data_IF_031632742387
#
_entry.id   IF_031632742387
#
_cell.length_a   1.000
_cell.length_b   1.000
_cell.length_c   1.000
_cell.angle_alpha   90.00
_cell.angle_beta   90.00
_cell.angle_gamma   90.00
#
_symmetry.space_group_name_H-M   'P 1'
#
loop_
_entity.id
_entity.type
_entity.pdbx_description
1 polymer ?
#
# COMPACT_ATOMS: atom_id res chain seq x y z
N UNK A 1 -46.59 16.13 22.26
CA UNK A 1 -46.79 16.93 21.10
C UNK A 1 -45.01 17.44 21.62
N UNK A 2 -44.35 16.12 21.25
CA UNK A 2 -42.83 16.26 21.45
C UNK A 2 -42.27 17.27 19.69
N UNK A 3 -41.89 17.96 19.63
CA UNK A 3 -41.28 18.89 19.29
C UNK A 3 -39.89 18.98 18.35
N UNK A 4 -39.83 17.45 17.19
CA UNK A 4 -38.88 17.14 16.72
C UNK A 4 -38.50 18.78 15.56
N UNK A 5 -37.14 19.15 16.35
CA UNK A 5 -36.19 20.16 15.66
C UNK A 5 -35.16 19.36 14.95
N UNK A 6 -35.59 18.45 14.34
CA UNK A 6 -34.20 18.40 13.46
C UNK A 6 -33.68 18.98 12.76
N UNK A 7 -32.65 19.99 13.97
CA UNK A 7 -31.47 21.22 13.24
C UNK A 7 -30.91 20.53 12.09
N UNK A 8 -30.95 20.63 10.81
CA UNK A 8 -30.21 21.03 9.10
C UNK A 8 -28.64 20.83 10.08
N UNK A 9 -27.63 20.19 10.05
CA UNK A 9 -26.77 19.91 10.06
C UNK A 9 -25.57 20.64 9.17
N UNK A 10 -24.57 21.88 9.41
CA UNK A 10 -24.07 22.15 8.45
C UNK A 10 -23.07 21.31 8.12
N UNK A 11 -22.82 21.10 6.57
CA UNK A 11 -21.78 20.51 5.61
C UNK A 11 -20.55 20.72 6.78
N UNK A 12 -20.19 21.88 7.51
CA UNK A 12 -18.79 21.99 8.28
C UNK A 12 -18.93 20.57 9.60
N UNK A 13 -20.18 20.91 10.19
CA UNK A 13 -20.41 19.83 11.16
C UNK A 13 -20.15 18.36 10.92
N UNK A 14 -20.88 17.71 10.03
CA UNK A 14 -20.74 16.70 8.84
C UNK A 14 -19.33 16.34 8.72
N UNK A 15 -18.59 17.04 7.95
CA UNK A 15 -17.27 16.59 7.88
C UNK A 15 -16.11 16.61 9.22
N UNK A 16 -16.46 17.64 10.28
CA UNK A 16 -15.58 17.98 11.14
C UNK A 16 -15.99 16.63 12.47
N UNK A 17 -17.07 15.72 11.73
CA UNK A 17 -17.42 14.28 12.72
C UNK A 17 -16.65 14.08 12.15
N UNK A 18 -16.87 13.23 11.07
CA UNK A 18 -15.62 12.53 10.40
C UNK A 18 -14.30 12.36 10.17
N UNK A 19 -13.97 13.42 10.11
CA UNK A 19 -12.37 13.86 10.52
C UNK A 19 -11.87 14.10 11.33
N UNK A 20 -12.50 14.02 12.60
CA UNK A 20 -12.36 13.62 13.86
C UNK A 20 -12.05 12.10 14.45
N UNK A 21 -13.00 11.65 13.89
CA UNK A 21 -13.45 9.88 14.07
C UNK A 21 -12.10 9.37 13.10
N UNK A 22 -11.78 9.90 12.07
CA UNK A 22 -10.87 9.06 11.42
C UNK A 22 -9.45 9.45 11.65
N UNK A 23 -8.99 10.37 12.06
CA UNK A 23 -7.54 11.24 12.50
C UNK A 23 -7.66 10.86 13.82
N UNK A 24 -8.48 10.98 15.12
CA UNK A 24 -7.86 10.46 16.62
C UNK A 24 -8.34 9.24 16.78
N UNK A 25 -9.14 8.04 15.99
CA UNK A 25 -9.74 7.41 16.13
C UNK A 25 -10.16 7.27 17.77
N UNK A 26 -11.35 8.36 17.73
CA UNK A 26 -12.34 8.60 18.98
C UNK A 26 -13.61 7.67 18.90
N UNK A 27 -13.76 6.94 19.93
CA UNK A 27 -15.19 6.08 19.66
C UNK A 27 -16.34 6.86 19.33
N UNK A 28 -17.51 5.85 18.75
CA UNK A 28 -18.61 6.95 19.03
C UNK A 28 -19.56 7.30 20.36
N UNK A 29 -19.40 6.99 21.00
CA UNK A 29 -20.18 7.73 22.54
C UNK A 29 -18.76 8.92 22.89
N UNK A 30 -17.87 8.67 22.45
CA UNK A 30 -17.12 10.21 22.26
C UNK A 30 -17.31 10.96 21.43
N UNK A 31 -17.73 10.84 20.67
CA UNK A 31 -18.19 11.36 19.82
C UNK A 31 -19.50 12.40 20.48
N UNK A 32 -20.39 11.06 20.43
CA UNK A 32 -21.75 11.72 21.14
C UNK A 32 -21.73 12.52 21.83
N UNK A 33 -21.09 12.97 23.22
CA UNK A 33 -20.83 13.15 24.04
C UNK A 33 -20.19 14.97 23.42
N UNK A 34 -19.22 14.63 22.48
CA UNK A 34 -18.80 16.05 22.18
C UNK A 34 -19.46 17.10 21.29
N UNK A 35 -20.30 16.13 20.06
CA UNK A 35 -21.13 16.53 18.99
C UNK A 35 -22.59 16.83 19.48
N UNK A 36 -22.75 16.59 20.57
CA UNK A 36 -24.35 16.01 20.90
C UNK A 36 -25.26 15.52 19.67
N UNK A 37 -24.57 14.55 18.94
CA UNK A 37 -25.51 14.10 18.69
C UNK A 37 -25.58 12.57 18.77
N UNK A 38 -26.93 11.59 18.41
CA UNK A 38 -27.06 10.39 18.19
C UNK A 38 -26.25 9.09 18.26
N UNK A 39 -25.94 8.28 18.20
CA UNK A 39 -24.59 7.67 17.68
C UNK A 39 -25.01 6.89 16.36
N UNK A 40 -26.45 6.62 15.95
CA UNK A 40 -26.52 6.21 14.80
C UNK A 40 -26.87 7.51 13.86
N UNK A 41 -26.94 8.55 14.14
CA UNK A 41 -26.46 10.07 13.48
C UNK A 41 -24.77 10.05 12.86
N UNK A 42 -24.29 9.76 14.13
CA UNK A 42 -22.21 10.07 13.70
C UNK A 42 -22.45 8.70 13.26
N UNK A 43 -22.47 7.57 13.21
CA UNK A 43 -22.48 6.45 12.26
C UNK A 43 -22.88 6.73 11.13
N UNK A 44 -24.04 7.16 10.71
CA UNK A 44 -24.57 7.28 9.54
C UNK A 44 -23.55 8.79 8.70
N UNK A 45 -23.15 9.72 9.59
CA UNK A 45 -22.23 11.03 9.04
C UNK A 45 -21.23 10.38 8.03
N UNK A 46 -20.35 9.36 9.31
CA UNK A 46 -19.16 9.01 9.12
C UNK A 46 -18.82 8.20 7.74
N UNK A 47 -19.71 7.18 7.59
CA UNK A 47 -20.25 6.30 6.51
C UNK A 47 -20.43 7.15 5.41
N UNK A 48 -21.51 8.15 5.46
CA UNK A 48 -21.60 8.89 3.97
C UNK A 48 -20.44 9.92 3.46
N UNK A 49 -19.62 10.15 4.59
CA UNK A 49 -18.64 10.66 4.33
C UNK A 49 -17.30 9.85 3.55
N UNK A 50 -17.09 8.53 4.03
CA UNK A 50 -16.14 7.87 3.74
C UNK A 50 -16.37 7.03 2.31
N UNK A 51 -17.75 7.10 2.05
CA UNK A 51 -18.21 6.72 0.53
C UNK A 51 -18.39 7.95 -0.47
N UNK A 52 -18.50 9.10 0.47
CA UNK A 52 -18.84 10.28 -0.27
C UNK A 52 -17.07 10.67 -1.31
N UNK A 53 -15.95 10.33 -0.42
CA UNK A 53 -14.50 10.97 -0.47
C UNK A 53 -14.17 9.83 -1.72
N UNK A 54 -14.53 8.17 -1.30
CA UNK A 54 -14.52 7.17 -2.31
C UNK A 54 -14.51 8.03 -3.43
N UNK A 55 -15.95 7.94 -3.62
CA UNK A 55 -16.54 8.35 -4.97
C UNK A 55 -16.43 9.91 -5.82
N UNK A 56 -15.91 10.55 -5.31
CA UNK A 56 -15.77 12.07 -5.56
C UNK A 56 -14.84 12.84 -5.78
N UNK A 57 -13.56 12.06 -5.06
CA UNK A 57 -12.25 12.56 -4.70
C UNK A 57 -10.60 11.13 -5.02
N UNK A 58 -11.24 10.02 -5.21
CA UNK A 58 -10.35 8.83 -5.21
C UNK A 58 -10.22 8.81 -6.81
N UNK A 59 -10.84 9.75 -8.34
CA UNK A 59 -10.55 9.44 -9.42
C UNK A 59 -9.61 10.92 -9.86
N UNK A 60 -9.15 11.75 -8.92
CA UNK A 60 -8.48 12.90 -8.89
C UNK A 60 -7.33 12.57 -8.15
N UNK A 61 -7.01 11.76 -6.97
CA UNK A 61 -6.13 11.63 -6.16
C UNK A 61 -5.69 10.12 -6.59
N UNK A 62 -5.55 9.09 -6.90
CA UNK A 62 -5.74 7.57 -7.29
C UNK A 62 -6.42 7.57 -8.96
N UNK A 63 -5.76 8.51 -9.58
CA UNK A 63 -6.69 7.36 -10.92
C UNK A 63 -5.91 6.41 -11.18
N UNK A 64 -6.42 5.75 -12.61
CA UNK A 64 -5.67 5.07 -13.09
C UNK A 64 -4.60 5.45 -13.95
N UNK A 65 -3.17 4.60 -13.47
CA UNK A 65 -2.10 5.22 -14.12
C UNK A 65 -1.99 5.04 -15.42
N UNK A 66 -1.83 6.01 -16.80
CA UNK A 66 -1.66 5.90 -17.67
C UNK A 66 0.19 5.55 -18.28
N UNK A 67 0.04 5.34 -19.21
CA UNK A 67 1.32 5.14 -20.05
C UNK A 67 2.58 5.90 -19.16
N UNK A 68 2.11 7.49 -19.47
CA UNK A 68 3.01 8.87 -18.84
C UNK A 68 3.05 8.86 -17.48
N UNK A 69 2.27 8.04 -16.96
CA UNK A 69 2.12 8.15 -15.36
C UNK A 69 3.36 6.93 -14.92
N UNK A 70 3.24 5.90 -15.08
CA UNK A 70 3.96 4.63 -15.52
C UNK A 70 5.51 5.12 -15.54
N UNK A 71 5.72 6.08 -16.86
CA UNK A 71 6.89 6.20 -17.19
C UNK A 71 7.87 7.27 -15.87
N UNK A 72 6.56 8.23 -15.21
CA UNK A 72 7.13 9.00 -14.48
C UNK A 72 7.61 8.49 -12.99
N UNK A 73 6.62 7.24 -12.47
CA UNK A 73 7.49 6.63 -11.55
C UNK A 73 8.25 6.04 -11.77
N UNK A 74 8.18 5.33 -12.75
CA UNK A 74 9.75 4.62 -12.87
C UNK A 74 11.35 5.74 -12.97
N UNK A 75 10.99 6.87 -13.57
CA UNK A 75 11.78 7.87 -13.03
C UNK A 75 12.18 8.13 -11.88
N UNK A 76 10.93 8.27 -11.51
CA UNK A 76 11.52 8.96 -9.76
C UNK A 76 11.51 7.64 -9.20
N UNK A 77 11.34 6.69 -9.20
CA UNK A 77 11.76 5.28 -8.14
C UNK A 77 13.55 5.27 -8.77
N UNK A 78 13.83 5.28 -10.55
CA UNK A 78 15.29 5.50 -10.65
C UNK A 78 16.06 6.68 -9.72
N UNK A 79 15.43 7.66 -9.69
CA UNK A 79 16.01 8.72 -9.27
C UNK A 79 16.33 8.56 -7.48
N UNK A 80 15.09 8.01 -6.77
CA UNK A 80 15.19 7.96 -5.20
C UNK A 80 15.52 6.75 -4.63
N UNK A 81 15.29 5.50 -5.16
CA UNK A 81 15.93 4.19 -5.06
C UNK A 81 16.60 3.86 -6.05
N UNK A 82 17.15 3.83 -6.89
CA UNK A 82 18.17 3.36 -7.80
C UNK A 82 17.50 2.63 -8.41
N UNK A 83 16.58 2.04 -8.92
CA UNK A 83 16.05 1.32 -9.12
C UNK A 83 14.98 1.42 -10.71
N UNK A 84 15.87 1.16 -11.79
CA UNK A 84 15.23 1.66 -13.31
C UNK A 84 13.95 0.80 -13.63
N UNK A 85 13.09 1.19 -14.62
CA UNK A 85 12.07 0.91 -14.32
C UNK A 85 10.75 0.01 -13.80
N UNK A 86 11.09 0.64 -12.09
CA UNK A 86 10.37 -0.13 -11.30
C UNK A 86 9.22 1.17 -11.12
N UNK A 87 8.07 0.55 -11.16
CA UNK A 87 6.79 1.32 -11.18
C UNK A 87 5.99 1.21 -10.18
N UNK A 88 6.44 0.67 -9.21
CA UNK A 88 5.42 0.89 -7.49
C UNK A 88 6.45 0.04 -6.53
N UNK A 89 5.90 -0.20 -5.17
CA UNK A 89 6.25 -0.74 -4.58
C UNK A 89 5.28 -1.91 -3.71
N UNK A 90 4.87 -2.96 -3.28
CA UNK A 90 3.73 -3.87 -3.14
C UNK A 90 3.92 -4.45 -2.25
N UNK A 91 2.61 -3.73 -0.87
CA UNK A 91 2.68 -4.53 0.14
C UNK A 91 1.54 -5.41 1.08
N UNK A 92 1.47 -5.97 1.91
CA UNK A 92 0.12 -6.09 2.61
C UNK A 92 0.40 -5.13 4.19
N UNK A 93 -0.89 -4.62 4.48
CA UNK A 93 -1.02 -4.14 5.61
C UNK A 93 -2.16 -5.01 6.38
N UNK A 94 -2.31 -5.86 7.52
CA UNK A 94 -3.34 -5.95 7.95
C UNK A 94 -3.49 -4.55 8.96
N UNK A 95 -5.23 -4.65 9.20
CA UNK A 95 -5.99 -3.62 9.61
C UNK A 95 -6.49 -4.27 11.18
N UNK A 96 -6.30 -3.58 11.85
CA UNK A 96 -7.09 -4.19 13.22
C UNK A 96 -8.43 -3.66 13.20
N UNK A 97 -9.33 -4.92 13.64
CA UNK A 97 -10.78 -4.87 13.62
C UNK A 97 -11.16 -5.61 14.96
N UNK A 98 -12.40 -5.46 15.27
CA UNK A 98 -12.90 -6.66 16.47
C UNK A 98 -13.23 -7.52 15.84
N UNK A 99 -12.97 -8.87 16.22
CA UNK A 99 -13.51 -10.34 16.38
C UNK A 99 -15.19 -10.28 15.33
N UNK A 100 -15.45 -10.24 14.10
CA UNK A 100 -16.68 -9.84 13.46
C UNK A 100 -17.52 -11.32 13.96
N UNK A 101 -19.04 -11.26 14.34
CA UNK A 101 -19.90 -12.00 14.59
C UNK A 101 -19.70 -13.37 13.58
N UNK A 102 -19.42 -14.31 14.35
CA UNK A 102 -19.51 -16.12 13.50
C UNK A 102 -18.51 -15.75 12.69
N UNK A 103 -17.52 -15.24 12.41
CA UNK A 103 -16.49 -15.13 11.83
C UNK A 103 -15.47 -16.33 12.07
N UNK A 104 -15.16 -17.19 13.30
CA UNK A 104 -14.45 -18.09 13.72
C UNK A 104 -13.09 -17.44 14.21
N UNK A 105 -12.24 -18.00 13.02
CA UNK A 105 -10.66 -17.64 13.01
C UNK A 105 -10.48 -17.21 11.21
N UNK A 106 -11.65 -16.77 10.60
CA UNK A 106 -11.03 -16.25 9.25
C UNK A 106 -10.20 -15.06 9.54
N UNK A 107 -10.82 -13.79 10.18
CA UNK A 107 -10.02 -12.89 10.69
C UNK A 107 -8.87 -12.94 11.37
N UNK A 108 -8.30 -14.33 11.88
CA UNK A 108 -7.18 -13.84 12.88
C UNK A 108 -6.14 -14.28 12.08
N UNK A 109 -4.81 -13.09 12.44
CA UNK A 109 -3.44 -13.60 11.67
C UNK A 109 -2.23 -14.28 12.27
N UNK A 110 -1.96 -14.43 12.32
CA UNK A 110 -0.62 -14.87 12.48
C UNK A 110 0.56 -14.07 13.37
N UNK A 111 -0.47 -12.50 13.50
CA UNK A 111 0.25 -11.97 14.80
C UNK A 111 -0.68 -11.95 15.92
N UNK A 112 -1.45 -12.61 16.13
CA UNK A 112 -2.53 -12.69 17.14
C UNK A 112 -3.23 -12.13 17.06
N UNK A 113 -4.08 -11.48 16.11
CA UNK A 113 -5.11 -10.72 16.25
C UNK A 113 -6.43 -10.66 15.04
N UNK A 114 -6.99 -9.78 15.29
CA UNK A 114 -8.58 -10.05 14.31
C UNK A 114 -8.20 -8.52 13.12
N UNK A 115 -8.21 -9.03 11.96
CA UNK A 115 -7.55 -7.98 10.96
C UNK A 115 -8.55 -8.31 9.75
N UNK A 116 -8.57 -7.27 8.82
CA UNK A 116 -8.60 -7.65 6.76
C UNK A 116 -7.58 -7.20 6.59
N UNK A 117 -7.08 -7.36 5.68
CA UNK A 117 -5.83 -7.03 4.60
C UNK A 117 -6.05 -5.65 3.17
N UNK A 118 -4.96 -4.50 3.82
CA UNK A 118 -4.94 -3.73 2.66
C UNK A 118 -3.76 -3.55 2.18
N UNK A 119 -4.32 -4.53 0.56
CA UNK A 119 -3.08 -4.63 -0.22
C UNK A 119 -3.00 -3.40 -0.85
N UNK A 120 -1.88 -3.03 -1.25
CA UNK A 120 -1.18 -1.71 -1.52
C UNK A 120 -0.25 -1.90 -2.48
N UNK A 121 -0.29 -0.70 -3.69
CA UNK A 121 1.05 -0.01 -4.43
C UNK A 121 1.23 0.76 -4.30
N UNK A 122 2.18 1.44 -4.03
CA UNK A 122 2.75 2.83 -4.13
C UNK A 122 3.88 3.49 -5.07
N UNK A 123 3.62 4.80 -5.45
CA UNK A 123 4.90 5.33 -6.07
C UNK A 123 6.04 6.21 -4.84
N UNK A 124 7.21 6.49 -5.44
CA UNK A 124 8.29 6.77 -4.58
C UNK A 124 7.66 8.03 -4.21
N UNK A 125 6.83 8.98 -4.17
CA UNK A 125 5.91 9.89 -3.52
C UNK A 125 5.43 10.02 -2.46
N UNK A 126 4.90 8.32 -2.08
CA UNK A 126 4.45 7.92 -1.17
C UNK A 126 2.98 7.69 -1.60
N UNK A 127 2.62 8.11 -2.42
CA UNK A 127 1.26 8.02 -3.27
C UNK A 127 0.78 6.34 -3.39
N UNK A 128 -0.68 6.40 -2.51
CA UNK A 128 -0.81 4.74 -3.69
C UNK A 128 -1.81 5.12 -4.72
N UNK A 129 -1.32 4.45 -5.70
CA UNK A 129 -1.61 3.86 -7.40
C UNK A 129 -2.70 2.68 -7.18
N UNK A 130 -2.79 2.14 -6.52
CA UNK A 130 -3.79 0.91 -6.09
C UNK A 130 -4.05 0.25 -5.26
N UNK A 131 -5.10 0.00 -4.41
CA UNK A 131 -5.26 -0.63 -3.36
C UNK A 131 -6.23 -1.83 -3.64
N UNK A 132 -6.62 -2.66 -2.45
CA UNK A 132 -7.78 -3.83 -2.33
C UNK A 132 -7.45 -4.13 -1.05
N UNK A 133 -8.81 -4.05 -0.92
CA UNK A 133 -9.27 -4.42 1.08
C UNK A 133 -10.49 -5.14 1.00
N UNK A 134 -10.11 -5.90 1.80
CA UNK A 134 -11.95 -6.42 2.58
C UNK A 134 -11.05 -8.04 2.36
N UNK A 135 -9.95 -8.37 2.37
CA UNK A 135 -9.22 -9.97 2.24
C UNK A 135 -8.97 -10.43 3.85
N UNK A 136 -9.35 -11.62 4.23
CA UNK A 136 -9.74 -12.26 5.46
C UNK A 136 -7.97 -12.12 6.20
N UNK A 137 -7.90 -12.23 7.34
CA UNK A 137 -6.67 -11.65 7.89
C UNK A 137 -5.61 -13.06 8.16
N UNK A 138 -6.43 -14.18 7.62
CA UNK A 138 -5.64 -15.39 7.51
C UNK A 138 -4.95 -15.64 6.11
N UNK A 139 -5.27 -14.63 5.31
CA UNK A 139 -5.06 -14.68 3.57
C UNK A 139 -3.02 -14.53 3.37
N UNK A 140 -2.62 -14.76 2.77
CA UNK A 140 -1.34 -14.10 2.35
C UNK A 140 -1.26 -13.29 1.24
N UNK A 141 -0.26 -12.65 1.25
CA UNK A 141 -0.39 -11.15 0.32
C UNK A 141 -0.24 -11.77 -1.23
N UNK A 142 0.65 -13.07 -1.07
CA UNK A 142 0.36 -13.87 -2.51
C UNK A 142 -1.09 -14.25 -3.17
N UNK A 143 -1.74 -14.79 -2.25
CA UNK A 143 -3.04 -15.25 -2.99
C UNK A 143 -4.01 -14.03 -2.42
N UNK A 144 -3.92 -13.11 -1.98
CA UNK A 144 -4.54 -11.54 -2.66
C UNK A 144 -4.10 -11.18 -3.55
N UNK A 145 -3.06 -10.91 -4.29
CA UNK A 145 -2.71 -9.85 -5.11
C UNK A 145 -2.99 -11.00 -6.06
N UNK A 146 -2.87 -12.43 -5.87
CA UNK A 146 -3.25 -13.34 -7.77
C UNK A 146 -4.81 -13.28 -7.62
N UNK A 147 -5.54 -13.02 -6.96
CA UNK A 147 -6.66 -13.01 -7.16
C UNK A 147 -7.25 -11.42 -7.24
N UNK A 148 -6.52 -10.49 -6.89
CA UNK A 148 -7.07 -8.92 -7.51
C UNK A 148 -7.33 -8.97 -8.73
N UNK A 149 -8.18 -7.76 -8.77
CA UNK A 149 -8.20 -7.48 -10.18
C UNK A 149 -7.22 -6.84 -11.18
N UNK A 150 -6.45 -5.69 -10.30
CA UNK A 150 -4.81 -5.49 -10.49
C UNK A 150 -4.32 -6.71 -11.48
N UNK A 151 -3.85 -7.76 -10.77
CA UNK A 151 -2.93 -9.05 -11.20
C UNK A 151 -3.69 -9.53 -12.45
N UNK A 152 -4.79 -9.84 -12.43
CA UNK A 152 -5.85 -10.10 -13.79
C UNK A 152 -5.33 -9.25 -14.80
N UNK A 153 -5.54 -8.01 -15.01
CA UNK A 153 -5.00 -6.69 -16.03
C UNK A 153 -3.82 -6.79 -16.53
N UNK A 154 -2.74 -7.25 -15.28
CA UNK A 154 -1.29 -7.57 -15.42
C UNK A 154 -1.06 -8.50 -15.92
N UNK A 155 -1.50 -9.69 -16.17
CA UNK A 155 -1.53 -10.93 -17.26
C UNK A 155 -2.07 -10.60 -18.11
N UNK A 156 -3.05 -10.18 -18.83
CA UNK A 156 -3.98 -9.24 -19.73
C UNK A 156 -3.71 -8.39 -20.66
N UNK A 157 -2.10 -7.53 -19.93
CA UNK A 157 -1.35 -6.28 -20.47
C UNK A 157 -2.58 -5.68 -20.74
N UNK A 158 -3.48 -5.33 -19.94
CA UNK A 158 -4.45 -4.21 -19.74
C UNK A 158 -4.19 -3.14 -18.95
N UNK A 159 -2.69 -3.07 -18.31
CA UNK A 159 -2.60 -2.09 -17.24
C UNK A 159 -1.93 -0.48 -18.01
N UNK A 160 -1.80 -0.40 -18.95
CA UNK A 160 -1.06 0.47 -20.01
C UNK A 160 0.17 0.78 -19.59
N UNK A 161 0.76 -0.67 -19.34
CA UNK A 161 2.24 -0.45 -18.94
C UNK A 161 3.25 0.02 -19.91
N UNK A 162 3.84 0.61 -20.09
CA UNK A 162 4.50 0.73 -20.92
C UNK A 162 5.84 -0.30 -21.63
N UNK A 163 5.96 -0.41 -22.95
CA UNK A 163 6.66 -1.40 -23.46
C UNK A 163 8.38 -1.29 -23.02
N UNK A 164 8.79 -2.69 -22.81
CA UNK A 164 10.08 -3.06 -22.12
C UNK A 164 11.26 -1.80 -22.66
N UNK A 165 11.85 -0.93 -21.79
CA UNK A 165 12.89 -0.34 -22.25
C UNK A 165 14.36 -0.73 -21.76
N UNK A 166 15.25 -0.59 -22.24
CA UNK A 166 16.64 -1.16 -22.32
C UNK A 166 16.91 0.18 -20.71
N UNK A 167 17.57 -0.49 -19.69
CA UNK A 167 18.29 0.23 -18.82
C UNK A 167 20.08 0.10 -17.95
N UNK A 168 20.38 -0.29 -19.50
CA UNK A 168 22.02 -0.36 -19.43
C UNK A 168 22.28 0.47 -20.77
N UNK A 169 23.19 1.28 -21.05
CA UNK A 169 23.40 1.84 -22.30
C UNK A 169 24.09 0.64 -23.07
N UNK A 170 25.21 -0.09 -22.14
CA UNK A 170 26.28 -0.92 -22.34
C UNK A 170 25.55 -2.20 -23.02
N UNK A 171 24.76 -2.72 -22.26
CA UNK A 171 23.41 -4.09 -23.09
C UNK A 171 21.98 -3.23 -22.98
N UNK A 172 21.70 -3.22 -24.42
CA UNK A 172 20.65 -2.12 -24.86
C UNK A 172 19.53 -3.24 -25.05
N UNK A 173 19.52 -4.04 -23.62
CA UNK A 173 18.11 -5.23 -23.87
C UNK A 173 17.28 -4.79 -23.47
N UNK A 174 16.33 -4.69 -23.82
CA UNK A 174 15.15 -4.02 -23.21
C UNK A 174 14.65 -4.80 -21.66
N UNK A 175 14.06 -4.25 -20.60
CA UNK A 175 13.50 -5.06 -19.47
C UNK A 175 12.73 -4.21 -19.26
N UNK A 176 11.47 -4.89 -18.97
CA UNK A 176 9.78 -4.92 -18.42
C UNK A 176 9.95 -3.85 -17.47
N UNK A 177 8.68 -2.70 -17.38
CA UNK A 177 8.67 -2.26 -15.84
C UNK A 177 7.97 -3.48 -15.19
N UNK A 178 8.76 -3.32 -13.85
CA UNK A 178 8.63 -4.10 -12.58
C UNK A 178 7.73 -3.41 -11.26
N UNK A 179 7.47 -4.11 -10.54
CA UNK A 179 6.46 -3.93 -8.99
C UNK A 179 7.45 -4.76 -8.54
N UNK A 180 7.96 -3.95 -7.35
CA UNK A 180 8.80 -4.57 -6.47
C UNK A 180 7.74 -4.88 -5.14
N UNK A 181 7.71 -6.33 -4.45
CA UNK A 181 7.14 -7.18 -3.57
C UNK A 181 8.48 -8.02 -2.55
N UNK A 182 7.72 -8.50 -1.70
CA UNK A 182 8.42 -9.26 -0.75
C UNK A 182 9.01 -10.81 -1.23
N UNK A 183 9.06 -11.47 -0.40
CA UNK A 183 9.30 -13.02 -0.65
C UNK A 183 7.72 -13.62 -0.90
N UNK A 184 7.23 -13.13 -0.02
CA UNK A 184 5.67 -13.88 -0.47
C UNK A 184 5.10 -13.77 -1.72
N UNK A 185 5.31 -12.52 -2.25
CA UNK A 185 4.90 -12.44 -3.83
C UNK A 185 5.72 -13.65 -4.94
N UNK A 186 4.97 -14.17 -6.01
CA UNK A 186 5.52 -14.49 -6.67
C UNK A 186 6.51 -13.83 -8.04
N UNK A 187 7.29 -14.33 -8.09
CA UNK A 187 8.33 -14.06 -9.40
C UNK A 187 7.63 -14.27 -10.70
N UNK A 188 7.33 -12.87 -11.11
CA UNK A 188 6.97 -12.68 -12.83
C UNK A 188 7.44 -11.74 -13.64
N UNK A 189 7.72 -11.85 -14.72
CA UNK A 189 7.83 -10.85 -15.55
C UNK A 189 7.70 -9.26 -15.33
N UNK A 190 6.41 -8.53 -14.43
CA UNK A 190 6.64 -7.15 -14.25
C UNK A 190 6.65 -7.71 -12.26
N UNK A 191 6.76 -8.70 -12.11
CA UNK A 191 7.00 -8.81 -10.31
C UNK A 191 8.28 -9.11 -9.65
N UNK A 192 9.25 -8.26 -9.23
CA UNK A 192 10.54 -8.53 -8.55
C UNK A 192 10.53 -8.76 -7.22
N UNK A 193 10.85 -10.20 -6.48
CA UNK A 193 11.18 -9.96 -5.20
C UNK A 193 12.59 -10.41 -5.26
N UNK A 194 12.67 -10.79 -3.79
CA UNK A 194 14.50 -10.69 -3.74
C UNK A 194 14.48 -12.17 -3.68
N UNK A 195 16.20 -12.66 -3.71
CA UNK A 195 16.74 -13.52 -3.69
C UNK A 195 16.26 -14.16 -2.44
N UNK A 196 15.93 -15.28 -2.20
CA UNK A 196 15.97 -15.99 -0.83
C UNK A 196 17.10 -15.79 0.02
N UNK A 197 16.99 -15.37 1.27
CA UNK A 197 17.74 -15.06 2.14
C UNK A 197 18.11 -16.93 2.65
N UNK A 198 19.41 -17.30 2.60
CA UNK A 198 20.11 -19.00 2.62
C UNK A 198 22.06 -18.16 2.39
N UNK A 199 22.72 -19.36 3.20
CA UNK A 199 23.83 -19.30 3.61
C UNK A 199 24.26 -19.21 1.78
N UNK A 200 25.38 -18.43 1.26
CA UNK A 200 25.89 -18.22 0.30
C UNK A 200 25.51 -17.23 -0.92
N UNK A 201 24.76 -16.35 -0.35
CA UNK A 201 24.41 -15.04 -1.41
C UNK A 201 25.21 -14.58 -2.18
N UNK A 202 25.74 -14.79 -3.20
CA UNK A 202 26.60 -13.98 -4.09
C UNK A 202 26.35 -12.39 -4.24
N UNK A 203 27.80 -11.69 -4.37
CA UNK A 203 27.56 -10.13 -3.63
C UNK A 203 26.76 -9.54 -4.96
N UNK A 204 26.41 -9.53 -5.63
CA UNK A 204 25.39 -9.06 -6.97
C UNK A 204 24.25 -9.51 -6.57
N UNK A 205 23.55 -10.80 -5.99
CA UNK A 205 22.39 -10.98 -5.21
C UNK A 205 22.31 -10.27 -4.02
N UNK A 206 23.52 -9.75 -3.16
CA UNK A 206 22.95 -9.29 -1.81
C UNK A 206 22.99 -7.84 -2.56
N UNK A 207 23.70 -6.92 -3.49
CA UNK A 207 23.45 -5.83 -4.48
C UNK A 207 21.32 -5.96 -4.66
N UNK A 208 21.36 -6.83 -5.33
CA UNK A 208 20.02 -6.47 -5.29
C UNK A 208 18.54 -6.53 -4.19
N UNK A 209 19.24 -7.69 -3.37
CA UNK A 209 18.13 -7.26 -2.41
C UNK A 209 18.41 -6.10 -1.24
N UNK A 210 19.37 -5.43 -1.66
CA UNK A 210 19.75 -4.03 -0.80
C UNK A 210 18.95 -3.00 -2.11
N UNK A 211 18.89 -3.17 -3.21
CA UNK A 211 18.28 -1.94 -3.84
C UNK A 211 17.24 -2.53 -3.89
N UNK A 212 16.33 -3.60 -3.78
CA UNK A 212 15.08 -4.07 -3.69
C UNK A 212 14.19 -3.72 -2.29
N UNK A 213 14.62 -3.83 -1.16
CA UNK A 213 14.93 -3.59 0.10
C UNK A 213 14.38 -2.18 0.45
N UNK A 214 15.18 -0.99 -0.18
CA UNK A 214 14.98 0.20 -0.63
C UNK A 214 14.10 0.65 -1.19
N UNK A 215 13.88 -0.19 -2.49
CA UNK A 215 12.70 0.13 -3.67
C UNK A 215 11.39 0.04 -2.87
N UNK A 216 11.10 -1.44 -1.21
CA UNK A 216 9.48 -1.91 -0.80
C UNK A 216 9.94 -0.43 0.25
N UNK A 217 11.26 0.14 1.06
CA UNK A 217 10.89 0.78 1.89
C UNK A 217 9.57 2.23 1.68
N UNK A 218 9.58 2.60 0.68
CA UNK A 218 8.30 3.08 0.07
C UNK A 218 7.11 2.83 0.50
N UNK A 219 6.28 1.60 0.13
CA UNK A 219 5.26 0.97 0.98
C UNK A 219 5.26 0.87 2.26
N UNK A 220 6.05 0.64 2.51
CA UNK A 220 6.28 0.67 4.27
C UNK A 220 6.18 2.09 5.13
N UNK A 221 6.72 2.80 4.41
CA UNK A 221 6.64 4.03 4.85
C UNK A 221 4.96 4.53 5.02
N UNK A 222 4.42 4.30 3.29
CA UNK A 222 3.72 4.58 2.76
C UNK A 222 2.17 4.44 4.07
N UNK A 223 2.35 3.20 4.30
CA UNK A 223 1.26 2.50 5.64
C UNK A 223 1.98 3.14 7.27
N UNK A 224 3.00 3.25 7.13
CA UNK A 224 3.46 4.50 8.58
C UNK A 224 3.02 5.51 8.90
N UNK A 225 2.79 6.57 7.47
CA UNK A 225 2.61 7.78 7.46
C UNK A 225 0.70 7.57 7.53
N UNK A 226 0.12 6.52 6.46
CA UNK A 226 -1.10 6.71 6.69
C UNK A 226 -1.60 6.18 7.85
N UNK A 227 -1.09 5.22 8.49
CA UNK A 227 -1.63 4.95 9.94
C UNK A 227 -0.63 5.90 10.98
N UNK A 228 -0.19 6.83 11.34
CA UNK A 228 0.22 7.82 12.41
C UNK A 228 -0.71 9.29 11.93
N UNK A 229 -0.82 9.72 10.57
CA UNK A 229 -1.58 10.82 10.21
C UNK A 229 -3.00 10.56 10.41
N UNK A 230 -3.55 9.00 10.35
CA UNK A 230 -5.41 8.86 10.59
C UNK A 230 -5.22 7.85 11.69
N UNK A 231 -5.54 8.19 12.91
CA UNK A 231 -4.80 7.44 14.46
C UNK A 231 -6.29 6.87 14.57
N UNK A 232 -7.18 6.19 13.92
CA UNK A 232 -8.26 5.20 13.35
C UNK A 232 -7.13 3.31 13.32
N UNK A 233 -6.24 3.99 13.00
CA UNK A 233 -5.49 2.65 12.87
C UNK A 233 -4.85 1.98 13.91
N UNK A 234 -4.62 2.94 15.06
CA UNK A 234 -4.18 2.63 16.33
C UNK A 234 -4.49 1.72 17.04
N UNK A 235 -5.90 1.90 17.11
CA UNK A 235 -6.80 1.08 17.70
C UNK A 235 -7.58 -0.44 16.77
N UNK A 236 -8.25 -1.63 17.48
CA UNK A 236 -9.22 -1.74 16.12
C UNK A 236 -10.22 -1.38 16.33
N UNK A 237 -10.93 -0.93 14.69
CA UNK A 237 -11.51 -0.28 14.17
C UNK A 237 -12.89 -1.76 14.68
N UNK A 238 -13.97 -0.72 15.22
CA UNK A 238 -14.90 -1.52 16.11
C UNK A 238 -16.64 -0.92 15.06
N UNK A 239 -16.10 -1.41 13.97
CA UNK A 239 -17.80 -1.54 13.29
C UNK A 239 -18.07 -2.70 12.54
N UNK A 240 -18.70 -2.90 11.67
CA UNK A 240 -19.01 -4.16 10.86
C UNK A 240 -17.72 -3.81 9.31
N UNK A 241 -17.58 -5.22 9.06
CA UNK A 241 -16.43 -5.36 7.52
C UNK A 241 -16.54 -4.20 6.74
N UNK A 242 -17.80 -3.93 6.28
CA UNK A 242 -18.19 -3.57 4.94
C UNK A 242 -17.51 -2.00 4.86
N UNK A 243 -18.15 -0.99 6.20
CA UNK A 243 -18.05 -0.19 7.29
C UNK A 243 -16.30 0.11 7.59
N UNK A 244 -15.75 -1.01 7.66
CA UNK A 244 -14.43 -0.63 7.98
C UNK A 244 -13.67 -0.63 6.66
N UNK A 245 -14.21 -0.95 5.72
CA UNK A 245 -13.37 -1.12 4.07
C UNK A 245 -13.62 0.49 3.86
N UNK A 246 -14.91 0.94 3.90
CA UNK A 246 -15.12 2.50 3.49
C UNK A 246 -13.98 3.36 4.20
N UNK A 247 -14.22 3.25 5.80
CA UNK A 247 -12.81 3.59 6.58
C UNK A 247 -11.29 3.85 5.81
N UNK A 248 -10.82 2.43 5.79
CA UNK A 248 -9.34 2.42 4.83
C UNK A 248 -9.98 2.97 3.43
N UNK A 249 -10.28 3.15 2.89
CA UNK A 249 -10.65 3.32 1.48
C UNK A 249 -10.39 4.91 1.69
N UNK A 250 -11.13 5.41 2.38
CA UNK A 250 -11.19 7.12 2.45
C UNK A 250 -10.42 7.17 2.98
N UNK A 251 -9.54 6.75 4.19
CA UNK A 251 -7.73 7.43 4.99
C UNK A 251 -7.16 6.89 3.77
N UNK A 252 -7.09 6.56 2.87
CA UNK A 252 -6.40 6.25 1.08
C UNK A 252 -6.48 7.21 0.35
N UNK A 253 -7.60 7.76 0.09
CA UNK A 253 -7.82 8.47 -0.32
C UNK A 253 -7.75 9.84 0.24
N UNK A 254 -7.86 10.39 1.50
CA UNK A 254 -7.30 11.47 2.17
C UNK A 254 -5.79 11.46 2.07
N UNK A 255 -5.01 10.52 2.33
CA UNK A 255 -3.63 10.45 2.61
C UNK A 255 -3.25 10.74 0.91
N UNK A 256 -3.43 10.48 0.08
CA UNK A 256 -3.00 10.72 -1.61
C UNK A 256 -3.17 12.40 -1.42
N UNK A 257 -4.92 12.70 -1.07
CA UNK A 257 -5.13 14.11 -1.29
C UNK A 257 -3.79 14.78 -0.38
N UNK A 258 -3.71 14.97 0.91
CA UNK A 258 -3.08 15.25 1.48
C UNK A 258 -1.54 15.59 1.25
N UNK A 259 -1.17 14.06 0.50
CA UNK A 259 0.40 14.04 -0.26
C UNK A 259 0.69 15.17 -1.44
N UNK A 260 -0.81 14.80 -2.33
CA UNK A 260 -0.51 16.06 -4.12
C UNK A 260 -0.42 17.55 -3.16
N UNK A 261 -1.43 17.46 -1.81
CA UNK A 261 -1.47 19.41 -1.98
C UNK A 261 -0.45 19.62 -1.37
N UNK A 262 0.23 19.01 0.07
CA UNK A 262 1.23 19.32 0.84
C UNK A 262 2.18 18.84 0.39
N UNK A 263 2.67 17.88 -0.34
CA UNK A 263 4.25 17.69 -0.54
C UNK A 263 4.66 16.59 0.18
N UNK A 264 6.11 16.41 -0.21
CA UNK A 264 6.68 15.40 0.92
C UNK A 264 7.18 16.50 2.53
N UNK A 265 6.80 15.71 2.95
CA UNK A 265 7.49 16.33 4.48
C UNK A 265 8.67 15.07 5.54
N UNK A 266 9.65 15.77 5.74
CA UNK A 266 10.35 14.23 6.06
C UNK A 266 10.25 14.00 7.49
N UNK A 267 9.53 14.20 8.60
CA UNK A 267 8.86 14.26 9.86
C UNK A 267 8.37 13.05 9.50
N UNK A 268 7.07 12.55 8.75
CA UNK A 268 6.35 12.01 8.06
C UNK A 268 6.82 10.57 7.94
N UNK A 269 8.27 10.35 7.22
CA UNK A 269 8.94 9.38 7.04
C UNK A 269 9.82 8.95 8.43
N UNK A 270 9.69 9.48 9.01
CA UNK A 270 10.97 9.32 10.92
C UNK A 270 9.86 8.44 11.37
N UNK A 271 8.46 8.44 11.80
CA UNK A 271 8.16 7.57 12.46
C UNK A 271 7.97 6.35 11.34
N UNK A 272 8.69 5.13 11.44
CA UNK A 272 8.27 3.69 11.13
C UNK A 272 7.75 3.03 11.98
N UNK A 273 6.50 2.22 12.41
CA UNK A 273 6.31 1.15 12.83
C UNK A 273 7.18 0.17 13.02
N UNK A 274 7.45 -0.66 14.13
CA UNK A 274 8.87 -1.58 14.06
C UNK A 274 8.36 -2.72 13.43
N UNK A 275 9.19 -3.17 12.13
CA UNK A 275 9.09 -4.47 11.52
C UNK A 275 8.68 -5.66 12.03
N UNK A 276 7.41 -6.43 11.92
CA UNK A 276 7.39 -7.94 12.65
C UNK A 276 8.00 -8.19 11.15
N UNK A 277 9.39 -9.28 11.63
CA UNK A 277 9.41 -10.68 10.50
C UNK A 277 8.39 -11.08 10.03
N UNK A 278 8.11 -11.19 8.89
CA UNK A 278 7.62 -12.23 8.17
C UNK A 278 7.71 -13.78 8.34
N UNK A 279 7.25 -14.91 8.84
CA UNK A 279 7.56 -15.94 8.05
C UNK A 279 7.36 -16.26 7.10
N UNK A 280 8.38 -16.48 6.39
CA UNK A 280 8.76 -17.31 5.13
C UNK A 280 7.97 -18.50 4.89
N UNK A 281 6.64 -17.87 4.14
CA UNK A 281 5.73 -18.49 3.38
C UNK A 281 6.17 -18.62 1.87
N UNK A 282 6.46 -20.45 1.35
CA UNK A 282 6.53 -20.52 0.47
C UNK A 282 5.89 -20.26 -1.05
N UNK A 283 6.33 -19.27 -1.44
CA UNK A 283 5.74 -18.76 -3.03
C UNK A 283 6.64 -19.75 -4.15
N UNK A 284 5.32 -19.86 -4.79
CA UNK A 284 5.38 -20.29 -6.18
C UNK A 284 6.98 -20.36 -6.50
N UNK A 285 7.92 -20.96 -7.76
CA UNK A 285 8.95 -20.72 -8.25
C UNK A 285 8.85 -20.14 -9.52
N UNK A 286 9.53 -19.05 -9.56
CA UNK A 286 9.69 -18.31 -11.04
C UNK A 286 9.84 -18.71 -12.47
N UNK A 287 9.49 -18.57 -13.35
CA UNK A 287 9.32 -18.80 -14.47
C UNK A 287 11.06 -18.68 -15.12
N UNK A 288 11.84 -19.79 -15.73
CA UNK A 288 13.22 -19.00 -16.42
C UNK A 288 13.21 -17.67 -16.84
N UNK A 289 12.41 -17.18 -17.52
CA UNK A 289 12.23 -15.73 -18.16
C UNK A 289 12.94 -14.71 -17.30
N UNK A 290 11.48 -14.94 -15.86
CA UNK A 290 11.60 -14.26 -14.84
C UNK A 290 12.66 -14.29 -13.76
N UNK A 291 13.35 -15.33 -13.88
CA UNK A 291 14.48 -15.25 -13.11
C UNK A 291 15.64 -14.95 -13.84
N UNK A 292 15.88 -14.57 -15.53
CA UNK A 292 16.86 -14.10 -15.87
C UNK A 292 16.62 -12.43 -16.46
N UNK A 293 15.61 -11.83 -15.85
CA UNK A 293 15.08 -10.81 -15.77
C UNK A 293 16.31 -10.14 -14.43
N UNK A 294 15.92 -10.53 -13.58
CA UNK A 294 15.75 -10.42 -12.10
C UNK A 294 17.45 -10.67 -12.20
N UNK A 295 17.97 -11.46 -12.88
CA UNK A 295 19.80 -11.85 -12.81
C UNK A 295 20.26 -10.82 -13.55
N UNK A 296 19.57 -10.09 -14.64
CA UNK A 296 20.36 -8.47 -15.27
C UNK A 296 19.94 -7.91 -14.73
N UNK A 297 18.70 -7.53 -13.61
CA UNK A 297 18.87 -6.34 -12.92
C UNK A 297 20.21 -6.32 -11.68
N UNK A 298 20.47 -7.45 -11.60
CA UNK A 298 21.42 -7.76 -10.31
C UNK A 298 23.23 -7.59 -10.96
N UNK A 299 22.96 -8.14 -12.42
CA UNK A 299 24.61 -7.74 -12.82
C UNK A 299 24.30 -5.94 -13.21
N UNK A 300 23.14 -5.61 -13.48
CA UNK A 300 23.33 -3.62 -13.72
C UNK A 300 23.59 -3.40 -12.74
N UNK A 301 23.44 -3.51 -11.47
CA UNK A 301 23.80 -2.87 -10.54
C UNK A 301 24.97 -3.24 -9.86
N UNK A 302 25.76 -3.96 -9.81
CA UNK A 302 27.20 -4.03 -9.86
C UNK A 302 28.23 -3.89 -10.98
N UNK A 303 27.54 -3.23 -12.01
CA UNK A 303 27.98 -2.52 -12.83
C UNK A 303 27.59 -1.36 -13.22
N UNK A 304 27.27 -1.13 -14.48
CA UNK A 304 26.79 0.52 -14.91
C UNK A 304 25.64 1.19 -13.86
N UNK A 305 25.14 0.49 -12.97
CA UNK A 305 23.83 1.18 -12.04
C UNK A 305 24.46 0.90 -10.49
N UNK A 306 26.04 0.93 -10.69
CA UNK A 306 26.47 0.70 -9.06
C UNK A 306 26.60 1.89 -8.79
N UNK A 307 26.47 2.00 -7.41
CA UNK A 307 26.28 3.48 -6.57
C UNK A 307 27.67 3.55 -5.13
N UNK A 308 28.35 5.13 -4.97
CA UNK A 308 29.44 4.87 -4.24
C UNK A 308 29.17 3.92 -2.61
N UNK A 309 27.93 4.18 -2.19
CA UNK A 309 27.59 3.37 -1.20
C UNK A 309 27.07 2.01 -0.79
N UNK A 310 26.99 1.19 -2.18
CA UNK A 310 26.24 0.32 -2.24
C UNK A 310 27.62 -0.91 -1.07
N UNK A 311 28.43 -0.74 -1.21
CA UNK A 311 29.34 -1.43 -0.17
C UNK A 311 29.52 -1.65 1.16
N UNK A 312 28.85 -0.22 1.88
CA UNK A 312 28.77 -0.45 2.95
C UNK A 312 27.53 -1.16 3.80
N UNK A 313 26.84 -1.62 3.11
CA UNK A 313 25.66 -2.13 3.76
C UNK A 313 25.52 -3.80 3.76
N UNK A 314 25.93 -4.44 3.10
CA UNK A 314 26.52 -5.84 2.67
C UNK A 314 27.68 -6.53 3.34
#
# INVERSE_FOLDING_TARGET
MIHLEQKSLSLTNINTVAVRYLGTGCSFGELHYNFRLGKSTITGIVREVCEALWEKVTKNVMPEPSEDIWKKIAKDFEKYANFPNCIGAIDGKHIRITKPKDSGSLYYNYKTFFSIVLLALCDSNYCFTFIDIGSYGKSSDSAIFKNSAFYKRLIEKSLHIPKPKPISETDPKPLPYVIVGDEAFGLSENVMRPYAAGKGLSYEKKIFNNRLSRSRRFIECTFGILANKWRIFHRPINVNIDFAEDIIKACCVLHNFVRTRDGIQYEDTLHTAPMSNLITLHAGRGTPSSLNIRDKYANYFVNEGRVEWQDTKI
#
